data_IF_152309117171
#
_entry.id   IF_152309117171
#
_cell.length_a   1.000
_cell.length_b   1.000
_cell.length_c   1.000
_cell.angle_alpha   90.00
_cell.angle_beta   90.00
_cell.angle_gamma   90.00
#
_symmetry.space_group_name_H-M   'P 1'
#
loop_
_entity.id
_entity.type
_entity.pdbx_description
1 polymer ?
#
# COMPACT_ATOMS: atom_id res chain seq x y z
N UNK A 1 8.70 3.83 -27.93
CA UNK A 1 8.53 4.96 -29.42
C UNK A 1 7.13 4.72 -30.09
N UNK A 2 6.69 5.78 -30.89
CA UNK A 2 5.08 5.60 -30.89
C UNK A 2 5.01 5.30 -32.65
N UNK A 3 3.64 4.71 -32.61
CA UNK A 3 2.68 4.77 -33.74
C UNK A 3 2.40 3.40 -34.89
N UNK A 4 2.11 2.77 -34.79
CA UNK A 4 0.51 2.69 -35.35
C UNK A 4 -0.44 1.30 -35.42
N UNK A 5 -2.01 1.22 -35.29
CA UNK A 5 -2.94 2.36 -35.24
C UNK A 5 -3.64 2.41 -34.20
N UNK A 6 -4.14 3.85 -33.63
CA UNK A 6 -4.93 3.91 -32.63
C UNK A 6 -4.03 4.23 -31.54
N UNK A 7 -3.66 5.77 -30.32
CA UNK A 7 -3.60 6.04 -29.16
C UNK A 7 -4.12 4.80 -27.93
N UNK A 8 -2.83 4.17 -27.13
CA UNK A 8 -3.69 3.31 -26.03
C UNK A 8 -4.97 3.88 -25.94
N UNK A 9 -5.64 5.11 -25.62
CA UNK A 9 -6.79 5.82 -25.32
C UNK A 9 -7.62 5.08 -26.72
N UNK A 10 -7.49 4.85 -27.67
CA UNK A 10 -8.22 4.36 -28.99
C UNK A 10 -8.60 3.21 -28.66
N UNK A 11 -7.34 2.23 -28.72
CA UNK A 11 -7.49 0.65 -27.86
C UNK A 11 -8.90 0.42 -26.35
N UNK A 12 -8.46 1.40 -25.89
CA UNK A 12 -9.11 1.18 -24.21
C UNK A 12 -10.67 1.69 -24.93
N UNK A 13 -11.19 2.61 -25.91
CA UNK A 13 -12.59 3.35 -26.08
C UNK A 13 -12.69 2.83 -27.34
N UNK A 14 -12.49 2.07 -27.87
CA UNK A 14 -12.97 0.88 -29.32
C UNK A 14 -13.64 -0.41 -28.43
N UNK A 15 -12.47 -0.88 -27.42
CA UNK A 15 -13.58 -1.68 -26.25
C UNK A 15 -14.56 -1.41 -25.31
N UNK A 16 -14.09 -0.63 -24.24
CA UNK A 16 -15.13 0.22 -23.84
C UNK A 16 -16.96 0.34 -24.40
N UNK A 17 -16.80 0.93 -25.80
CA UNK A 17 -18.23 0.86 -26.26
C UNK A 17 -18.66 0.26 -27.00
N UNK A 18 -18.08 -0.73 -27.64
CA UNK A 18 -18.83 -1.86 -28.60
C UNK A 18 -19.50 -2.75 -27.79
N UNK A 19 -20.66 -2.95 -27.82
CA UNK A 19 -21.83 -3.35 -27.62
C UNK A 19 -21.10 -4.88 -27.21
N UNK A 20 -20.57 -5.77 -28.61
CA UNK A 20 -19.56 -6.69 -28.48
C UNK A 20 -18.85 -6.76 -27.76
N UNK A 21 -17.90 -6.07 -27.06
CA UNK A 21 -17.11 -5.88 -25.84
C UNK A 21 -17.97 -6.05 -24.35
N UNK A 22 -19.57 -5.51 -24.31
CA UNK A 22 -19.68 -5.37 -22.90
C UNK A 22 -20.13 -7.27 -22.63
N UNK A 23 -20.58 -8.33 -23.17
CA UNK A 23 -20.65 -9.28 -22.38
C UNK A 23 -19.36 -9.95 -21.74
N UNK A 24 -17.92 -10.17 -22.81
CA UNK A 24 -17.41 -10.73 -22.20
C UNK A 24 -15.91 -10.05 -21.39
N UNK A 25 -16.20 -8.34 -21.39
CA UNK A 25 -15.49 -7.40 -20.25
C UNK A 25 -16.40 -7.43 -19.10
N UNK A 26 -17.54 -7.50 -18.66
CA UNK A 26 -18.37 -7.54 -17.90
C UNK A 26 -18.56 -9.33 -17.05
N UNK A 27 -18.72 -10.34 -18.03
CA UNK A 27 -18.68 -11.19 -17.00
C UNK A 27 -17.56 -12.12 -17.45
N UNK A 28 -16.55 -12.15 -18.46
CA UNK A 28 -15.95 -13.22 -18.71
C UNK A 28 -13.85 -12.29 -18.17
N UNK A 29 -13.97 -11.50 -18.57
CA UNK A 29 -12.96 -10.51 -17.97
C UNK A 29 -12.93 -10.09 -16.65
N UNK A 30 -13.66 -9.59 -16.08
CA UNK A 30 -14.20 -9.61 -14.71
C UNK A 30 -14.35 -10.92 -13.94
N UNK A 31 -15.05 -11.79 -14.45
CA UNK A 31 -14.07 -13.23 -13.76
C UNK A 31 -12.92 -13.89 -13.48
N UNK A 32 -12.31 -13.59 -15.03
CA UNK A 32 -11.08 -14.20 -14.58
C UNK A 32 -9.66 -12.96 -14.22
N UNK A 33 -10.43 -12.03 -13.88
CA UNK A 33 -9.27 -11.13 -12.95
C UNK A 33 -10.28 -11.40 -10.97
N UNK A 34 -11.37 -11.49 -11.38
CA UNK A 34 -11.80 -11.75 -9.50
C UNK A 34 -12.07 -12.79 -9.12
N UNK A 35 -10.72 -12.99 -7.89
CA UNK A 35 -10.15 -14.92 -7.85
C UNK A 35 -10.63 -14.45 -6.43
N UNK A 36 -11.62 -15.43 -6.05
CA UNK A 36 -12.10 -15.67 -4.27
C UNK A 36 -10.79 -16.55 -3.78
N UNK A 37 -10.17 -17.37 -4.19
CA UNK A 37 -9.16 -17.68 -3.36
C UNK A 37 -7.94 -17.21 -2.82
N UNK A 38 -7.98 -15.94 -2.29
CA UNK A 38 -6.78 -15.00 -1.52
C UNK A 38 -6.47 -15.57 -0.40
N UNK A 39 -6.63 -16.84 0.04
CA UNK A 39 -5.96 -17.43 1.48
C UNK A 39 -5.50 -18.58 1.06
N UNK A 40 -4.25 -18.94 1.20
CA UNK A 40 -4.17 -19.86 1.05
C UNK A 40 -3.77 -21.44 2.04
N UNK A 41 -3.61 -22.58 2.78
CA UNK A 41 -3.54 -23.07 3.94
C UNK A 41 -2.30 -23.22 4.46
N UNK A 42 -1.45 -22.63 3.83
CA UNK A 42 0.00 -22.23 4.57
C UNK A 42 0.15 -20.71 4.85
N UNK A 43 -0.79 -19.83 4.33
CA UNK A 43 -0.84 -18.41 5.26
C UNK A 43 -2.19 -18.70 6.24
N UNK A 44 -2.96 -19.20 6.42
CA UNK A 44 -3.58 -19.20 7.23
C UNK A 44 -3.24 -20.05 8.99
N UNK A 45 -2.91 -21.09 8.03
CA UNK A 45 -1.63 -22.23 9.49
C UNK A 45 -0.83 -20.84 9.89
N UNK A 46 0.18 -20.38 9.00
CA UNK A 46 1.00 -19.26 9.92
C UNK A 46 0.49 -18.14 10.79
N UNK A 47 -1.03 -17.32 10.03
CA UNK A 47 -1.25 -16.32 11.03
C UNK A 47 -2.03 -17.03 12.07
N UNK A 48 -2.43 -18.20 12.44
CA UNK A 48 -3.18 -18.61 13.72
C UNK A 48 -2.07 -18.86 14.27
N UNK A 49 -1.00 -19.73 13.85
CA UNK A 49 0.24 -20.24 14.87
C UNK A 49 0.99 -18.18 15.39
N UNK A 50 0.98 -17.60 14.19
CA UNK A 50 1.36 -16.16 15.69
C UNK A 50 0.49 -15.82 16.48
N UNK A 51 -0.83 -15.94 15.72
CA UNK A 51 -1.79 -15.63 17.12
C UNK A 51 -1.75 -16.36 18.66
N UNK A 52 -1.69 -17.74 18.31
CA UNK A 52 -1.74 -18.62 19.25
C UNK A 52 0.13 -18.60 20.07
N UNK A 53 0.76 -18.13 19.63
CA UNK A 53 2.27 -17.72 20.18
C UNK A 53 1.82 -16.36 20.57
N UNK A 54 1.42 -15.33 20.17
CA UNK A 54 0.87 -14.19 20.58
C UNK A 54 -0.41 -14.43 22.15
N UNK A 55 -1.18 -15.25 22.24
CA UNK A 55 -1.58 -15.54 23.40
C UNK A 55 -0.61 -16.11 24.22
N UNK A 56 0.35 -17.27 24.01
CA UNK A 56 1.11 -17.89 25.00
C UNK A 56 1.92 -16.88 25.50
N UNK A 57 2.41 -15.77 24.75
CA UNK A 57 3.29 -14.70 25.12
C UNK A 57 2.56 -13.65 26.43
N UNK A 58 0.90 -13.39 26.03
CA UNK A 58 0.31 -12.61 26.90
C UNK A 58 -0.31 -13.76 28.23
N UNK A 59 -0.11 -15.06 28.09
CA UNK A 59 -0.81 -15.95 29.60
C UNK A 59 0.88 -16.40 30.25
N UNK A 60 2.49 -16.18 29.55
CA UNK A 60 3.09 -16.62 30.46
C UNK A 60 3.29 -15.04 31.07
N UNK A 61 3.24 -13.83 30.81
CA UNK A 61 2.79 -12.47 31.30
C UNK A 61 2.40 -12.55 32.34
N UNK A 62 0.92 -13.48 32.39
CA UNK A 62 0.18 -13.98 33.73
C UNK A 62 0.58 -14.68 34.82
N UNK A 63 1.42 -15.88 34.11
CA UNK A 63 1.77 -17.00 34.82
C UNK A 63 3.05 -17.01 36.08
N UNK A 64 4.13 -16.24 35.36
CA UNK A 64 5.53 -16.21 35.38
C UNK A 64 5.41 -15.07 36.96
N UNK A 65 6.44 -16.27 37.88
CA UNK A 65 6.84 -15.47 39.02
C UNK A 65 7.95 -14.55 38.82
N UNK A 66 7.91 -13.55 38.71
CA UNK A 66 9.16 -12.96 37.78
C UNK A 66 10.25 -13.00 39.47
N UNK A 67 11.42 -13.40 38.30
CA UNK A 67 12.77 -13.04 39.21
C UNK A 67 13.79 -12.32 38.83
N UNK A 68 14.71 -11.12 39.49
CA UNK A 68 15.26 -10.72 38.98
C UNK A 68 15.84 -10.83 37.46
N UNK A 69 15.95 -12.19 37.21
CA UNK A 69 16.80 -12.75 36.12
C UNK A 69 16.07 -12.90 34.66
N UNK A 70 14.67 -12.76 34.82
CA UNK A 70 13.55 -13.27 34.23
C UNK A 70 12.82 -11.59 33.40
N UNK A 71 13.23 -10.24 34.12
CA UNK A 71 12.41 -9.63 33.74
C UNK A 71 12.61 -8.07 32.44
N UNK A 72 13.82 -8.88 32.26
CA UNK A 72 14.96 -8.18 31.01
C UNK A 72 14.57 -8.96 29.58
N UNK A 73 15.12 -11.08 29.57
CA UNK A 73 14.87 -11.26 28.84
C UNK A 73 13.52 -11.86 27.89
N UNK A 74 12.73 -11.43 28.99
CA UNK A 74 11.17 -11.25 28.82
C UNK A 74 11.11 -10.83 27.48
N UNK A 75 10.65 -11.29 26.14
CA UNK A 75 10.43 -11.29 24.63
C UNK A 75 9.43 -10.67 24.28
N UNK A 76 8.41 -10.09 25.53
CA UNK A 76 7.28 -9.17 25.68
C UNK A 76 7.24 -8.29 24.47
N UNK A 77 8.68 -7.51 24.98
CA UNK A 77 8.70 -6.20 23.74
C UNK A 77 9.06 -6.50 22.38
N UNK A 78 8.99 -7.75 22.34
CA UNK A 78 9.34 -8.26 20.46
C UNK A 78 8.27 -8.61 20.37
N UNK A 79 7.64 -9.15 20.81
CA UNK A 79 6.60 -9.47 20.32
C UNK A 79 5.61 -8.46 20.38
N UNK A 80 5.40 -7.36 20.47
CA UNK A 80 4.62 -6.16 20.48
C UNK A 80 4.87 -5.45 18.85
N UNK A 81 6.73 -4.98 18.96
CA UNK A 81 7.07 -4.01 18.07
C UNK A 81 6.61 -5.71 16.78
N UNK A 82 6.41 -6.40 16.56
CA UNK A 82 6.01 -7.65 15.33
C UNK A 82 4.18 -7.62 15.07
N UNK A 83 3.56 -7.54 15.82
CA UNK A 83 2.09 -7.25 16.14
C UNK A 83 1.28 -6.73 14.30
N UNK A 84 2.10 -5.67 14.31
CA UNK A 84 1.57 -5.02 12.91
C UNK A 84 2.01 -5.69 11.36
N UNK A 85 2.74 -7.16 11.50
CA UNK A 85 2.83 -7.72 10.48
C UNK A 85 1.84 -8.44 10.32
N UNK A 86 0.56 -9.24 11.33
CA UNK A 86 -0.55 -9.55 11.47
C UNK A 86 -1.64 -8.76 10.39
N UNK A 87 -1.97 -7.58 10.72
CA UNK A 87 -3.21 -6.74 9.64
C UNK A 87 -2.63 -6.63 8.55
N UNK A 88 -0.98 -6.09 8.46
CA UNK A 88 -0.09 -5.98 6.90
C UNK A 88 -0.36 -7.01 5.79
N UNK A 89 0.05 -8.03 6.51
CA UNK A 89 -0.22 -9.69 5.55
C UNK A 89 -1.46 -10.14 5.56
N UNK A 90 -2.35 -9.67 6.48
CA UNK A 90 -3.98 -10.06 6.55
C UNK A 90 -4.35 -8.92 4.93
N UNK A 91 -4.24 -7.83 5.32
CA UNK A 91 -4.57 -6.75 4.22
C UNK A 91 -4.30 -7.10 2.54
N UNK A 92 -2.51 -7.61 2.38
CA UNK A 92 -1.87 -8.14 1.82
C UNK A 92 -2.65 -9.36 1.00
N UNK A 93 -2.91 -10.20 1.85
CA UNK A 93 -3.20 -11.31 1.14
C UNK A 93 -5.04 -11.20 0.37
N UNK A 94 -5.39 -10.05 1.58
CA UNK A 94 -7.08 -9.63 0.38
C UNK A 94 -6.77 -9.04 -0.87
N UNK A 95 -5.66 -8.06 -0.87
CA UNK A 95 -5.31 -7.45 -2.24
C UNK A 95 -4.04 -8.11 -3.46
N UNK A 96 -3.20 -8.85 -2.55
CA UNK A 96 -2.19 -9.38 -3.61
C UNK A 96 -2.88 -10.50 -4.75
N UNK A 97 -3.56 -11.13 -4.46
CA UNK A 97 -4.41 -11.67 -5.91
C UNK A 97 -4.96 -11.11 -7.13
N UNK A 98 -5.47 -9.82 -6.80
CA UNK A 98 -5.17 -8.57 -7.83
C UNK A 98 -4.24 -8.55 -9.11
N UNK A 99 -3.27 -8.25 -8.37
CA UNK A 99 -1.83 -7.65 -8.41
C UNK A 99 -0.49 -9.09 -9.15
N UNK A 100 -0.82 -10.23 -9.69
CA UNK A 100 -0.28 -11.29 -10.25
C UNK A 100 -0.06 -10.88 -11.83
N UNK A 101 1.16 -10.42 -12.15
CA UNK A 101 1.69 -10.00 -12.97
C UNK A 101 1.45 -11.06 -14.63
N UNK A 102 1.66 -12.43 -14.25
CA UNK A 102 1.90 -13.19 -15.08
C UNK A 102 0.35 -13.61 -15.45
N UNK A 103 -0.46 -13.52 -14.30
CA UNK A 103 -1.71 -13.89 -14.23
C UNK A 103 -2.79 -12.78 -14.98
N UNK A 104 -2.39 -11.72 -14.47
CA UNK A 104 -3.25 -10.42 -15.25
C UNK A 104 -2.62 -10.47 -16.90
N UNK A 105 -1.57 -10.94 -17.44
CA UNK A 105 -1.09 -11.16 -18.75
C UNK A 105 -1.72 -12.06 -19.49
N UNK A 106 -2.33 -13.42 -18.41
CA UNK A 106 -2.95 -14.41 -19.41
C UNK A 106 -4.58 -14.26 -19.42
N UNK A 107 -4.98 -13.10 -18.67
CA UNK A 107 -6.31 -12.51 -18.48
C UNK A 107 -6.19 -12.10 -19.71
N UNK A 108 -5.71 -11.09 -19.98
CA UNK A 108 -5.35 -10.01 -21.04
C UNK A 108 -4.97 -11.09 -22.45
N UNK A 109 -4.30 -12.02 -22.02
CA UNK A 109 -4.34 -12.94 -23.50
C UNK A 109 -5.39 -13.83 -23.92
N UNK A 110 -6.29 -14.00 -22.94
CA UNK A 110 -7.74 -14.52 -23.43
C UNK A 110 -8.47 -13.48 -23.89
N UNK A 111 -8.33 -12.17 -22.78
CA UNK A 111 -9.38 -11.05 -23.68
C UNK A 111 -9.56 -10.72 -25.30
N UNK A 112 -8.16 -10.70 -25.53
CA UNK A 112 -6.99 -10.22 -26.88
C UNK A 112 -8.06 -11.54 -27.86
N UNK A 113 -8.07 -12.79 -27.67
CA UNK A 113 -8.63 -13.20 -28.53
C UNK A 113 -10.22 -13.07 -29.25
N UNK A 114 -11.19 -12.25 -28.20
CA UNK A 114 -12.69 -12.33 -28.56
C UNK A 114 -12.93 -10.93 -28.17
N UNK A 115 -11.54 -10.36 -27.96
CA UNK A 115 -12.03 -8.74 -27.86
C UNK A 115 -12.11 -8.14 -29.69
N UNK A 116 -13.63 -7.33 -29.85
CA UNK A 116 -14.08 -6.90 -30.82
C UNK A 116 -13.34 -5.34 -31.13
N UNK A 117 -12.83 -5.30 -32.15
CA UNK A 117 -11.77 -3.46 -32.90
C UNK A 117 -12.52 -3.13 -33.56
N UNK A 118 -12.98 -1.10 -33.71
CA UNK A 118 -13.55 -1.28 -34.50
C UNK A 118 -12.54 -0.66 -35.91
N UNK A 119 -12.51 -0.75 -37.16
CA UNK A 119 -12.11 -0.94 -38.61
C UNK A 119 -12.36 0.78 -38.93
N UNK A 120 -11.81 1.14 -39.96
CA UNK A 120 -11.68 2.28 -40.97
C UNK A 120 -13.30 2.24 -41.68
N UNK A 121 -13.49 1.10 -41.98
CA UNK A 121 -14.93 0.31 -42.71
C UNK A 121 -16.09 0.75 -41.85
N UNK A 122 -15.99 0.82 -40.42
CA UNK A 122 -17.10 0.87 -39.56
C UNK A 122 -17.66 -0.32 -38.79
N UNK A 123 -17.49 -1.33 -39.31
CA UNK A 123 -17.83 -2.63 -38.85
C UNK A 123 -16.63 -3.51 -37.79
N UNK A 124 -17.38 -3.50 -37.00
CA UNK A 124 -16.72 -4.07 -35.90
C UNK A 124 -15.87 -5.48 -35.97
N UNK A 125 -14.55 -5.71 -36.12
CA UNK A 125 -14.17 -7.00 -36.69
C UNK A 125 -13.31 -7.23 -35.45
N UNK A 126 -13.06 -9.04 -35.12
CA UNK A 126 -12.70 -9.24 -34.13
C UNK A 126 -10.83 -9.42 -33.85
N UNK A 127 -10.03 -8.82 -33.10
CA UNK A 127 -8.96 -8.16 -33.06
C UNK A 127 -7.69 -9.36 -33.58
N UNK A 128 -7.50 -9.90 -33.16
CA UNK A 128 -6.57 -11.71 -33.61
C UNK A 128 -6.98 -11.96 -34.93
N UNK A 129 -8.14 -11.46 -36.01
CA UNK A 129 -7.94 -11.60 -37.23
C UNK A 129 -7.51 -10.22 -37.99
N UNK A 130 -7.69 -9.46 -37.65
CA UNK A 130 -6.87 -8.13 -38.41
C UNK A 130 -5.24 -8.22 -37.96
N UNK A 131 -4.80 -8.69 -37.08
CA UNK A 131 -3.56 -8.70 -36.68
C UNK A 131 -2.67 -9.85 -36.01
N UNK A 132 -1.75 -9.86 -35.79
CA UNK A 132 -1.05 -10.66 -34.87
C UNK A 132 -0.86 -9.90 -33.77
N UNK A 133 -1.10 -8.49 -33.67
CA UNK A 133 -1.07 -7.43 -32.49
C UNK A 133 -2.48 -7.43 -31.93
N UNK A 134 -2.10 -7.77 -30.16
CA UNK A 134 -3.38 -7.61 -29.77
C UNK A 134 -4.30 -6.39 -29.32
N UNK A 135 -5.47 -6.46 -28.94
CA UNK A 135 -6.60 -5.59 -28.57
C UNK A 135 -6.13 -4.56 -27.50
N UNK A 136 -5.61 -5.36 -26.60
CA UNK A 136 -5.08 -4.66 -25.17
C UNK A 136 -3.74 -5.13 -24.73
N UNK A 137 -2.78 -3.88 -24.94
CA UNK A 137 -1.39 -4.57 -24.58
C UNK A 137 -1.46 -3.62 -22.95
N UNK A 138 -0.25 -4.23 -22.55
CA UNK A 138 0.47 -4.17 -21.27
C UNK A 138 1.75 -3.38 -22.08
N UNK A 139 1.95 -2.28 -22.30
CA UNK A 139 3.48 -2.15 -22.10
C UNK A 139 4.34 -2.19 -21.12
N UNK A 140 5.58 -2.69 -21.08
CA UNK A 140 6.53 -3.52 -20.20
C UNK A 140 7.15 -1.79 -20.32
N UNK A 141 6.93 -1.20 -19.00
CA UNK A 141 7.63 0.12 -19.08
C UNK A 141 9.59 -0.20 -19.02
N UNK A 142 9.51 0.40 -20.23
CA UNK A 142 11.14 0.94 -20.25
C UNK A 142 11.71 1.65 -19.57
N UNK A 143 13.02 1.72 -18.90
CA UNK A 143 13.83 2.44 -18.28
C UNK A 143 14.10 2.05 -16.83
N UNK A 144 15.38 2.58 -16.62
CA UNK A 144 15.27 2.32 -15.11
C UNK A 144 14.27 3.12 -13.90
N UNK A 145 13.79 4.20 -14.54
CA UNK A 145 12.63 5.05 -13.89
C UNK A 145 11.61 4.36 -13.41
N UNK A 146 11.09 3.23 -14.61
CA UNK A 146 9.80 2.33 -13.87
C UNK A 146 9.81 1.03 -13.36
N UNK A 147 11.31 0.47 -13.11
CA UNK A 147 11.94 -0.91 -12.30
C UNK A 147 10.78 -1.29 -11.88
N UNK A 148 10.88 -0.31 -10.54
CA UNK A 148 9.64 -0.78 -9.83
C UNK A 148 8.18 -0.56 -9.55
N UNK A 149 8.00 -0.25 -10.67
CA UNK A 149 6.20 -0.40 -11.46
C UNK A 149 6.25 -1.26 -11.52
N UNK A 150 7.09 -2.63 -12.28
CA UNK A 150 6.92 -3.60 -12.52
C UNK A 150 7.36 -4.60 -11.52
N UNK A 151 7.46 -4.85 -10.58
CA UNK A 151 8.25 -5.35 -9.65
C UNK A 151 6.86 -6.43 -8.55
N UNK A 152 6.66 -7.33 -8.49
CA UNK A 152 5.83 -7.85 -7.27
C UNK A 152 4.89 -7.73 -6.52
N UNK A 153 7.12 -7.86 -5.71
CA UNK A 153 6.66 -8.03 -4.16
C UNK A 153 5.78 -6.41 -3.41
N UNK A 154 5.34 -6.55 -2.21
CA UNK A 154 4.84 -5.61 -1.73
C UNK A 154 5.58 -4.13 -2.04
N UNK A 155 6.84 -4.22 -1.35
CA UNK A 155 7.67 -2.75 -1.14
C UNK A 155 7.46 -1.72 -2.15
N UNK A 156 7.08 -2.85 -3.82
CA UNK A 156 7.24 -1.73 -4.55
C UNK A 156 5.86 -0.75 -5.02
N UNK A 157 5.02 -1.53 -4.00
CA UNK A 157 3.58 -0.54 -4.51
C UNK A 157 3.41 1.14 -4.49
N UNK A 158 4.29 1.37 -3.08
CA UNK A 158 5.08 2.97 -3.52
C UNK A 158 5.18 3.70 -5.29
N UNK A 159 5.71 2.87 -5.85
CA UNK A 159 5.89 3.24 -7.40
C UNK A 159 4.62 3.03 -8.20
N UNK A 160 3.50 2.72 -7.75
CA UNK A 160 2.48 2.23 -9.08
C UNK A 160 1.44 3.15 -8.86
N UNK A 161 0.76 3.59 -7.66
CA UNK A 161 -0.51 4.40 -7.66
C UNK A 161 -0.63 5.48 -7.82
N UNK A 162 0.66 6.39 -8.65
CA UNK A 162 0.21 7.73 -9.35
C UNK A 162 0.01 6.93 -10.63
N UNK A 163 0.47 6.20 -11.58
CA UNK A 163 0.04 5.80 -12.65
C UNK A 163 -1.30 5.07 -12.90
N UNK A 164 -1.19 3.98 -11.98
CA UNK A 164 -2.38 3.52 -11.52
C UNK A 164 -3.54 4.14 -11.86
N UNK A 165 -3.49 5.43 -10.88
CA UNK A 165 -4.79 6.38 -10.93
C UNK A 165 -4.97 7.06 -11.95
N UNK A 166 -3.89 7.42 -13.01
CA UNK A 166 -4.16 8.03 -13.82
C UNK A 166 -4.45 6.82 -14.91
N UNK A 167 -4.47 6.32 -15.06
CA UNK A 167 -5.00 4.94 -15.85
C UNK A 167 -6.51 4.51 -15.80
N UNK A 168 -6.91 4.82 -14.48
CA UNK A 168 -7.88 3.92 -13.93
C UNK A 168 -8.75 5.45 -14.64
N UNK A 169 -8.67 6.62 -14.36
CA UNK A 169 -9.17 8.02 -14.69
C UNK A 169 -9.51 8.13 -16.50
N UNK A 170 -8.20 7.72 -17.46
CA UNK A 170 -8.51 7.48 -18.48
C UNK A 170 -9.55 6.90 -19.09
N UNK A 171 -9.75 5.81 -18.16
CA UNK A 171 -11.17 4.48 -18.59
C UNK A 171 -12.43 5.32 -18.33
N UNK A 172 -12.52 5.65 -16.86
CA UNK A 172 -13.88 6.35 -16.38
C UNK A 172 -14.31 7.39 -17.22
N UNK A 173 -13.47 8.59 -17.76
CA UNK A 173 -13.55 9.27 -18.52
C UNK A 173 -14.16 8.86 -19.82
N UNK A 174 -13.67 7.92 -20.67
CA UNK A 174 -14.07 6.94 -21.89
C UNK A 174 -15.22 6.93 -21.51
N UNK A 175 -15.50 5.82 -20.29
CA UNK A 175 -17.01 5.60 -20.00
C UNK A 175 -18.30 6.47 -19.92
N UNK A 176 -17.81 7.16 -19.08
CA UNK A 176 -18.77 8.28 -18.95
C UNK A 176 -18.89 9.57 -19.99
N UNK A 177 -18.04 9.56 -21.04
CA UNK A 177 -18.37 10.48 -21.57
C UNK A 177 -19.12 9.35 -23.01
N UNK A 178 -19.01 8.18 -22.94
CA UNK A 178 -19.69 7.38 -23.80
C UNK A 178 -20.71 7.47 -23.30
N UNK A 179 -21.31 6.94 -21.63
CA UNK A 179 -22.50 6.76 -21.27
C UNK A 179 -23.12 8.10 -20.87
N UNK A 180 -22.70 9.49 -21.10
CA UNK A 180 -23.26 10.90 -21.55
C UNK A 180 -23.62 10.59 -23.00
N UNK A 181 -23.23 10.75 -23.91
CA UNK A 181 -23.47 10.61 -25.04
C UNK A 181 -24.74 9.89 -25.41
N UNK A 182 -24.59 8.60 -25.03
CA UNK A 182 -25.42 7.87 -24.98
C UNK A 182 -26.81 8.23 -24.22
N UNK A 183 -26.54 8.60 -23.37
CA UNK A 183 -27.84 9.42 -22.77
C UNK A 183 -28.59 10.55 -23.64
N UNK A 184 -28.32 11.07 -24.18
CA UNK A 184 -28.51 12.42 -25.10
C UNK A 184 -29.01 11.91 -26.01
N UNK A 185 -29.04 10.48 -26.47
CA UNK A 185 -29.27 9.70 -27.67
C UNK A 185 -28.48 10.45 -28.85
N UNK A 186 -27.23 10.51 -28.77
CA UNK A 186 -26.55 10.72 -29.89
C UNK A 186 -25.30 9.23 -29.99
N UNK A 187 -25.70 9.26 -31.34
CA UNK A 187 -25.23 7.88 -31.77
C UNK A 187 -23.65 7.61 -32.12
N UNK A 188 -23.06 7.44 -32.75
CA UNK A 188 -21.93 7.40 -32.97
C UNK A 188 -20.92 7.33 -34.40
N UNK A 189 -22.22 7.33 -35.31
CA UNK A 189 -22.01 7.29 -36.85
C UNK A 189 -23.25 8.50 -36.58
N UNK A 190 -23.22 9.25 -37.31
CA UNK A 190 -24.27 10.45 -37.49
C UNK A 190 -25.73 9.64 -38.17
N UNK A 191 -26.17 8.75 -37.61
CA UNK A 191 -27.08 8.72 -38.37
C UNK A 191 -28.25 8.92 -36.55
N UNK A 192 -29.70 8.43 -37.48
CA UNK A 192 -30.54 8.54 -36.48
C UNK A 192 -30.66 7.55 -35.26
N UNK A 193 -30.82 7.78 -34.11
CA UNK A 193 -30.46 7.18 -33.02
C UNK A 193 -31.62 5.89 -32.96
N UNK A 194 -31.49 4.68 -32.85
CA UNK A 194 -32.36 3.97 -32.68
C UNK A 194 -32.60 3.44 -30.87
N UNK A 195 -34.19 3.09 -30.76
CA UNK A 195 -33.97 2.66 -29.71
C UNK A 195 -34.26 1.17 -29.06
N UNK A 196 -33.42 1.22 -28.45
CA UNK A 196 -32.66 -0.25 -28.01
C UNK A 196 -33.92 -1.05 -27.63
N UNK A 197 -34.05 -2.52 -27.79
CA UNK A 197 -34.71 -3.61 -27.36
C UNK A 197 -34.66 -3.62 -25.97
N UNK A 198 -36.02 -4.80 -25.55
CA UNK A 198 -36.36 -5.01 -24.35
C UNK A 198 -35.17 -5.75 -23.48
N UNK A 199 -34.19 -5.96 -24.16
CA UNK A 199 -32.73 -7.18 -23.80
C UNK A 199 -31.89 -5.65 -23.29
N UNK A 200 -31.65 -5.07 -24.26
CA UNK A 200 -30.61 -3.75 -24.25
C UNK A 200 -30.72 -2.33 -24.16
N UNK A 201 -30.82 -1.88 -23.40
CA UNK A 201 -30.70 -0.45 -23.11
C UNK A 201 -30.16 0.67 -24.63
N UNK A 202 -29.20 0.01 -25.17
CA UNK A 202 -28.72 0.75 -26.07
C UNK A 202 -28.94 -0.42 -27.11
N UNK A 203 -29.21 0.49 -28.59
CA UNK A 203 -28.84 -0.36 -29.52
C UNK A 203 -27.54 -0.11 -30.24
N UNK A 204 -27.40 -1.83 -30.77
CA UNK A 204 -25.82 -1.87 -30.97
C UNK A 204 -25.47 -0.88 -32.30
N UNK A 205 -26.43 -0.57 -33.06
CA UNK A 205 -26.27 -0.12 -34.20
C UNK A 205 -25.74 1.63 -33.91
N UNK A 206 -26.19 1.89 -32.82
CA UNK A 206 -26.00 3.46 -31.95
C UNK A 206 -24.36 3.37 -31.63
N UNK A 207 -23.48 2.15 -31.29
CA UNK A 207 -22.94 2.02 -30.94
C UNK A 207 -21.15 1.76 -32.33
N UNK A 208 -21.69 1.10 -33.49
CA UNK A 208 -21.20 1.39 -34.57
C UNK A 208 -20.50 2.55 -34.73
N UNK A 209 -19.36 2.65 -35.77
CA UNK A 209 -19.20 3.50 -36.42
C UNK A 209 -17.10 3.33 -37.01
N UNK A 210 -16.78 3.76 -37.64
CA UNK A 210 -15.45 3.87 -38.00
C UNK A 210 -14.54 3.97 -36.83
N UNK A 211 -13.13 3.58 -36.80
CA UNK A 211 -12.19 3.97 -35.84
C UNK A 211 -12.11 5.15 -35.05
N UNK A 212 -12.41 6.84 -36.45
CA UNK A 212 -12.29 8.16 -36.02
C UNK A 212 -13.08 8.26 -35.38
N UNK A 213 -14.75 8.01 -35.80
CA UNK A 213 -15.38 8.34 -35.58
C UNK A 213 -16.18 8.07 -34.11
N UNK A 214 -15.34 6.70 -33.43
CA UNK A 214 -15.41 5.91 -32.24
C UNK A 214 -14.30 7.23 -31.74
N UNK A 215 -13.35 7.39 -32.00
CA UNK A 215 -12.42 8.38 -31.23
C UNK A 215 -13.03 9.59 -30.68
N UNK A 216 -13.74 10.22 -31.93
CA UNK A 216 -14.27 11.20 -30.98
C UNK A 216 -15.26 11.10 -30.39
N UNK A 217 -16.18 10.17 -30.52
CA UNK A 217 -17.10 10.01 -29.43
C UNK A 217 -16.99 9.80 -28.04
N UNK A 218 -15.77 9.60 -27.82
CA UNK A 218 -15.18 8.76 -26.52
C UNK A 218 -14.58 10.12 -25.80
N UNK A 219 -13.74 10.32 -27.02
CA UNK A 219 -13.25 12.18 -26.34
C UNK A 219 -13.96 12.93 -26.20
N UNK A 220 -13.89 14.11 -24.87
CA UNK A 220 -14.00 14.97 -24.64
C UNK A 220 -14.57 15.84 -25.92
N UNK A 221 -15.99 16.27 -25.91
CA UNK A 221 -15.95 17.50 -26.96
C UNK A 221 -14.70 18.86 -26.14
N UNK A 222 -13.95 19.19 -26.83
CA UNK A 222 -13.67 20.51 -26.52
C UNK A 222 -14.48 21.73 -26.62
N UNK A 223 -15.50 21.48 -25.62
CA UNK A 223 -16.35 22.44 -24.84
C UNK A 223 -15.75 23.76 -24.34
N UNK A 224 -15.68 24.17 -25.91
CA UNK A 224 -15.76 25.67 -25.80
C UNK A 224 -15.21 27.15 -24.53
N UNK A 225 -15.09 26.55 -23.45
CA UNK A 225 -15.13 27.66 -22.03
C UNK A 225 -13.77 27.40 -21.58
N UNK A 226 -13.22 26.30 -21.45
CA UNK A 226 -11.58 25.81 -20.47
C UNK A 226 -11.07 24.78 -21.28
N UNK A 227 -9.90 24.91 -21.29
CA UNK A 227 -8.20 23.96 -21.30
C UNK A 227 -8.19 23.22 -20.06
N UNK A 228 -9.41 22.16 -19.43
CA UNK A 228 -9.03 22.02 -18.59
C UNK A 228 -7.87 21.49 -18.10
N UNK A 229 -6.68 22.23 -17.72
CA UNK A 229 -5.32 21.97 -17.51
C UNK A 229 -5.51 20.50 -16.89
N UNK A 230 -5.81 19.65 -17.19
CA UNK A 230 -6.10 18.17 -17.17
C UNK A 230 -4.67 17.94 -15.83
N UNK A 231 -5.11 18.48 -14.74
CA UNK A 231 -4.39 17.64 -13.13
C UNK A 231 -3.43 16.95 -14.09
N UNK A 232 -1.81 16.89 -14.06
CA UNK A 232 -0.65 15.85 -13.90
C UNK A 232 -0.97 14.56 -12.96
N UNK A 233 -1.98 14.71 -11.51
CA UNK A 233 -2.30 14.13 -10.50
C UNK A 233 -3.57 13.61 -10.69
N UNK A 234 -3.89 12.61 -10.87
CA UNK A 234 -4.94 12.06 -10.45
C UNK A 234 -5.60 13.02 -9.40
N UNK A 235 -7.63 13.15 -9.97
CA UNK A 235 -8.53 13.68 -8.94
C UNK A 235 -8.45 12.86 -7.86
N UNK A 236 -8.48 13.51 -6.57
CA UNK A 236 -8.26 12.91 -5.00
C UNK A 236 -7.34 12.40 -4.75
N UNK A 237 -6.34 12.08 -5.84
CA UNK A 237 -5.00 11.35 -5.11
C UNK A 237 -4.43 11.09 -4.32
N UNK A 238 -4.01 12.61 -3.82
CA UNK A 238 -3.60 13.23 -2.87
C UNK A 238 -4.46 12.55 -1.44
N UNK A 239 -5.76 13.11 -1.18
CA UNK A 239 -6.56 12.85 -0.33
C UNK A 239 -6.45 11.24 -0.12
N UNK A 240 -6.46 10.80 -0.99
CA UNK A 240 -6.30 8.88 -0.69
C UNK A 240 -5.05 8.84 -0.13
N UNK A 241 -3.98 9.23 -0.61
CA UNK A 241 -2.76 8.68 0.04
C UNK A 241 -2.62 9.48 1.13
N UNK A 242 -3.15 10.45 1.71
CA UNK A 242 -2.91 11.31 3.01
C UNK A 242 -3.53 10.38 3.90
N UNK A 243 -5.04 9.87 3.39
CA UNK A 243 -5.62 8.94 4.59
C UNK A 243 -4.99 7.26 4.96
N UNK A 244 -4.18 7.59 3.90
CA UNK A 244 -4.03 5.94 3.23
C UNK A 244 -2.21 5.94 4.69
N UNK A 245 -1.74 6.84 4.12
CA UNK A 245 -0.55 7.52 4.99
C UNK A 245 -0.87 7.65 6.66
N UNK A 246 -1.83 8.21 7.23
CA UNK A 246 -2.40 8.52 8.48
C UNK A 246 -2.52 6.97 9.35
N UNK A 247 -3.41 6.20 7.88
CA UNK A 247 -3.64 4.75 8.73
C UNK A 247 -2.11 4.00 8.59
N UNK A 248 -1.23 3.82 7.88
CA UNK A 248 -0.17 2.80 7.78
C UNK A 248 1.02 3.71 8.78
N UNK A 249 0.85 5.13 9.14
CA UNK A 249 1.74 5.43 9.95
C UNK A 249 1.39 5.52 11.84
N UNK A 250 -0.08 5.47 11.58
CA UNK A 250 -0.84 5.29 12.97
C UNK A 250 -0.46 3.73 13.33
N UNK A 251 -0.49 2.56 12.30
CA UNK A 251 -0.14 1.28 12.74
C UNK A 251 0.80 1.10 13.06
N UNK A 252 2.15 1.91 12.00
CA UNK A 252 3.79 1.37 12.55
C UNK A 252 3.83 2.11 14.01
N UNK A 253 3.40 3.66 14.54
CA UNK A 253 3.62 4.25 15.58
C UNK A 253 3.00 3.93 16.83
N UNK A 254 1.52 3.12 15.79
CA UNK A 254 1.05 2.26 17.54
C UNK A 254 1.41 0.95 18.06
N UNK A 255 1.94 0.71 17.22
CA UNK A 255 2.70 -1.02 17.72
C UNK A 255 4.49 -0.12 17.89
N UNK A 256 5.16 -0.14 17.23
CA UNK A 256 6.67 0.72 17.83
C UNK A 256 6.52 1.49 19.25
N UNK A 257 5.40 2.27 18.99
CA UNK A 257 5.36 3.32 20.35
C UNK A 257 4.61 2.50 21.30
N UNK A 258 3.99 1.94 21.32
CA UNK A 258 3.64 0.37 22.56
C UNK A 258 4.80 0.07 22.82
N UNK A 259 5.35 -0.74 21.76
CA UNK A 259 7.05 -1.14 22.79
C UNK A 259 7.68 -0.51 23.25
N UNK A 260 8.11 0.90 22.64
CA UNK A 260 8.65 2.32 23.21
C UNK A 260 8.11 2.42 24.42
N UNK A 261 6.82 2.42 24.94
CA UNK A 261 5.88 2.86 25.96
C UNK A 261 6.12 1.63 27.43
N UNK A 262 5.98 0.18 26.86
CA UNK A 262 6.39 -0.87 27.29
C UNK A 262 7.81 -0.86 28.05
N UNK A 263 8.95 -0.59 27.54
CA UNK A 263 10.42 -0.13 27.57
C UNK A 263 10.07 1.02 28.52
N UNK A 264 9.70 1.76 28.43
CA UNK A 264 9.56 3.23 28.91
C UNK A 264 9.00 2.95 30.78
N UNK A 265 7.65 2.26 30.27
CA UNK A 265 7.17 2.03 31.68
C UNK A 265 8.01 1.42 32.77
N UNK A 266 8.49 0.25 32.32
CA UNK A 266 9.41 -0.54 33.16
C UNK A 266 10.16 0.53 34.29
N UNK A 267 10.74 1.52 33.24
CA UNK A 267 11.39 2.47 34.11
C UNK A 267 10.75 3.52 35.18
N UNK A 268 9.72 3.69 35.39
CA UNK A 268 8.88 4.58 35.87
C UNK A 268 8.37 4.38 37.49
N UNK A 269 8.10 2.79 37.34
CA UNK A 269 7.89 2.41 39.13
C UNK A 269 9.22 1.68 39.86
N UNK A 270 10.82 1.79 39.44
CA UNK A 270 11.51 1.96 40.30
C UNK A 270 11.65 3.31 41.14
N UNK A 271 10.59 4.15 42.02
CA UNK A 271 10.82 4.79 42.52
C UNK A 271 12.00 5.08 43.60
N UNK A 272 12.78 5.28 43.68
CA UNK A 272 13.80 6.44 44.32
C UNK A 272 14.64 7.43 43.35
N UNK A 273 14.26 7.83 42.33
CA UNK A 273 14.91 9.12 41.87
C UNK A 273 14.53 9.39 40.25
N UNK A 274 13.85 10.55 40.55
CA UNK A 274 13.23 11.00 39.65
C UNK A 274 13.96 11.73 38.69
N UNK A 275 15.29 11.86 38.94
CA UNK A 275 16.08 12.39 38.09
C UNK A 275 16.83 11.63 36.86
N UNK A 276 16.67 10.31 37.18
CA UNK A 276 16.98 9.24 36.28
C UNK A 276 16.58 8.91 35.71
N UNK A 277 14.78 8.80 36.13
CA UNK A 277 13.81 8.61 34.32
C UNK A 277 13.73 9.02 33.05
N UNK A 278 14.83 9.75 33.06
CA UNK A 278 14.80 10.70 32.11
C UNK A 278 15.93 10.22 31.35
N UNK A 279 16.53 9.53 31.73
CA UNK A 279 18.35 9.67 31.48
C UNK A 279 19.08 8.40 31.93
N UNK A 280 18.48 6.99 31.91
CA UNK A 280 18.39 5.68 31.45
C UNK A 280 18.22 5.37 30.19
N UNK A 281 18.88 5.55 29.17
CA UNK A 281 19.01 5.08 27.93
C UNK A 281 20.10 4.20 28.20
N UNK A 282 20.02 3.05 27.42
CA UNK A 282 21.19 2.98 25.89
C UNK A 282 20.33 2.56 24.90
N UNK A 283 20.48 1.39 24.83
CA UNK A 283 20.25 0.66 23.77
C UNK A 283 18.72 -0.20 23.69
N UNK A 284 18.12 -0.81 24.25
CA UNK A 284 16.53 -1.41 23.76
C UNK A 284 15.38 -0.25 23.60
N UNK A 285 15.29 0.94 24.24
CA UNK A 285 14.41 1.93 24.13
C UNK A 285 14.91 2.95 22.56
N UNK A 286 16.05 2.43 23.10
CA UNK A 286 17.07 3.67 21.51
C UNK A 286 17.28 3.01 20.23
N UNK A 287 17.41 1.65 20.40
CA UNK A 287 17.21 0.50 19.41
C UNK A 287 15.94 0.40 18.75
N UNK A 288 14.42 0.58 19.40
CA UNK A 288 13.32 0.87 19.31
C UNK A 288 12.78 1.97 17.85
N UNK A 289 13.44 3.14 18.68
CA UNK A 289 13.18 3.97 18.49
C UNK A 289 13.74 4.39 16.99
N UNK A 290 15.65 4.32 17.44
CA UNK A 290 15.41 4.36 15.56
C UNK A 290 15.07 3.03 14.47
N UNK A 291 14.37 2.20 14.92
CA UNK A 291 13.97 1.77 14.19
C UNK A 291 12.31 2.19 13.55
N UNK A 292 11.88 2.74 14.14
CA UNK A 292 10.87 3.48 13.74
C UNK A 292 10.83 4.98 13.91
N UNK A 293 12.36 5.17 13.93
CA UNK A 293 12.20 6.68 13.09
C UNK A 293 13.09 6.29 11.16
N UNK A 294 14.02 5.49 11.06
CA UNK A 294 14.46 4.55 9.98
C UNK A 294 13.37 4.22 9.36
N UNK A 295 12.40 3.74 9.97
CA UNK A 295 11.23 3.09 9.08
C UNK A 295 10.56 4.48 8.67
N UNK A 296 10.19 5.27 9.41
CA UNK A 296 9.51 6.67 8.73
C UNK A 296 10.69 7.11 7.58
N UNK A 297 11.36 7.25 8.32
CA UNK A 297 12.77 8.05 7.09
C UNK A 297 12.46 7.37 5.35
N UNK A 298 12.49 6.07 5.54
CA UNK A 298 12.44 5.12 4.10
C UNK A 298 11.21 5.36 3.52
N UNK A 299 10.33 5.19 4.73
CA UNK A 299 9.07 5.36 3.68
C UNK A 299 9.04 7.01 3.17
N UNK A 300 8.95 8.30 3.54
CA UNK A 300 9.59 9.30 3.43
C UNK A 300 10.23 9.40 1.99
N UNK A 301 11.57 8.65 2.02
CA UNK A 301 12.35 8.08 0.55
C UNK A 301 11.84 7.61 -0.13
N UNK A 302 10.66 6.61 -0.09
CA UNK A 302 10.00 5.91 -1.30
C UNK A 302 9.15 6.60 -1.68
N UNK A 303 8.17 7.49 -0.66
CA UNK A 303 7.10 8.10 -1.69
C UNK A 303 7.49 9.32 -2.36
N UNK A 304 8.66 10.47 -1.63
CA UNK A 304 9.64 11.16 -2.45
C UNK A 304 10.01 10.62 -3.99
N UNK A 305 10.82 9.77 -4.06
CA UNK A 305 10.84 8.77 -5.08
C UNK A 305 9.59 8.71 -6.35
N UNK A 306 8.99 8.38 -5.91
CA UNK A 306 7.41 8.02 -6.63
C UNK A 306 6.83 9.48 -6.84
N UNK A 307 7.10 10.15 -6.38
CA UNK A 307 6.26 11.20 -6.41
C UNK A 307 7.33 12.24 -7.35
N UNK A 308 8.90 11.77 -7.69
CA UNK A 308 9.81 12.23 -8.52
C UNK A 308 9.70 11.46 -9.70
N UNK A 309 9.66 10.56 -9.62
CA UNK A 309 9.45 9.22 -10.71
C UNK A 309 8.20 9.68 -12.00
N UNK A 310 7.45 9.64 -11.42
CA UNK A 310 5.75 10.59 -11.85
C UNK A 310 6.06 11.63 -12.20
N UNK A 311 6.67 12.55 -11.96
CA UNK A 311 6.89 14.11 -12.17
C UNK A 311 8.06 13.59 -13.80
N UNK A 312 9.19 13.08 -13.51
CA UNK A 312 9.99 12.97 -14.90
C UNK A 312 9.21 12.08 -15.86
N UNK A 313 8.31 11.40 -15.68
CA UNK A 313 7.82 10.57 -16.85
C UNK A 313 6.18 11.56 -17.22
N UNK A 314 5.51 11.85 -16.49
CA UNK A 314 4.61 13.16 -16.76
C UNK A 314 5.00 14.46 -17.92
N UNK A 315 5.60 13.87 -18.57
CA UNK A 315 5.68 15.46 -19.59
C UNK A 315 5.05 15.55 -20.54
N UNK A 316 4.07 16.32 -20.55
CA UNK A 316 3.21 16.82 -21.98
C UNK A 316 3.95 17.05 -23.67
N UNK A 317 3.45 16.46 -24.14
CA UNK A 317 3.89 16.59 -25.54
C UNK A 317 3.29 17.62 -26.62
N UNK A 318 3.75 17.90 -26.71
CA UNK A 318 3.17 18.83 -27.71
C UNK A 318 4.06 18.64 -29.62
N UNK A 319 3.40 18.01 -30.05
CA UNK A 319 3.81 17.09 -31.68
C UNK A 319 4.64 16.09 -31.39
N UNK A 320 4.57 15.45 -30.21
CA UNK A 320 4.96 13.98 -29.75
C UNK A 320 6.27 13.70 -29.67
N UNK A 321 7.31 14.62 -29.51
CA UNK A 321 8.67 14.66 -29.19
C UNK A 321 8.80 15.03 -27.71
N UNK A 322 9.11 14.12 -26.74
CA UNK A 322 9.42 13.93 -25.87
C UNK A 322 10.75 15.22 -25.16
N UNK A 323 9.93 16.57 -24.44
CA UNK A 323 11.23 17.15 -24.64
C UNK A 323 11.48 17.02 -23.25
N UNK A 324 12.70 16.30 -22.59
CA UNK A 324 13.56 15.99 -21.33
C UNK A 324 14.05 17.65 -21.12
N UNK A 325 13.49 18.53 -20.32
CA UNK A 325 13.97 19.29 -19.63
C UNK A 325 15.20 19.20 -18.42
N UNK A 326 16.47 19.55 -18.35
CA UNK A 326 17.33 19.38 -17.04
C UNK A 326 16.35 19.18 -16.28
N UNK A 327 15.56 19.71 -15.97
CA UNK A 327 14.83 19.62 -14.63
C UNK A 327 14.23 18.29 -14.46
N UNK A 328 13.66 17.92 -15.84
CA UNK A 328 12.99 16.34 -15.52
C UNK A 328 13.96 15.07 -15.39
N UNK A 329 15.01 15.44 -16.39
CA UNK A 329 16.03 14.27 -15.54
C UNK A 329 16.56 14.27 -14.58
N UNK A 330 16.81 16.02 -13.94
CA UNK A 330 17.41 15.44 -12.81
C UNK A 330 16.60 14.72 -11.05
N UNK A 331 15.03 15.09 -11.71
CA UNK A 331 13.93 14.49 -10.93
C UNK A 331 13.92 12.80 -11.12
N UNK A 332 13.82 12.54 -12.60
CA UNK A 332 14.48 10.80 -12.89
C UNK A 332 15.58 10.53 -11.61
N UNK A 333 16.57 11.11 -12.26
CA UNK A 333 18.01 10.83 -11.50
C UNK A 333 17.50 10.53 -9.40
N UNK A 334 17.24 11.71 -9.05
CA UNK A 334 16.96 12.04 -7.76
C UNK A 334 15.94 10.63 -7.08
N UNK A 335 15.10 10.34 -8.05
CA UNK A 335 14.27 9.30 -7.72
C UNK A 335 14.87 8.05 -8.05
N UNK A 336 15.83 7.89 -8.67
CA UNK A 336 16.40 6.25 -8.74
C UNK A 336 17.46 6.43 -7.30
N UNK A 337 18.05 7.65 -7.34
CA UNK A 337 18.97 7.57 -6.22
C UNK A 337 18.32 7.65 -4.62
N UNK A 338 17.02 8.13 -4.34
CA UNK A 338 16.05 7.99 -3.30
C UNK A 338 15.42 6.33 -3.07
N UNK A 339 15.43 5.91 -4.07
CA UNK A 339 14.94 4.56 -3.58
C UNK A 339 15.92 3.40 -3.51
N UNK A 340 17.08 3.82 -4.19
CA UNK A 340 18.33 2.56 -3.66
C UNK A 340 18.71 3.12 -2.52
N UNK A 341 18.85 4.09 -2.27
CA UNK A 341 19.26 4.44 -0.48
C UNK A 341 18.11 4.09 0.13
N UNK A 342 16.86 4.19 0.23
CA UNK A 342 15.38 3.85 0.70
C UNK A 342 15.79 2.58 0.73
N UNK A 343 15.65 1.70 0.04
CA UNK A 343 16.04 0.22 0.20
C UNK A 343 17.01 -0.20 0.59
N UNK A 344 18.08 0.30 0.90
CA UNK A 344 19.45 0.10 1.60
C UNK A 344 19.41 -0.14 2.92
N UNK A 345 18.58 1.31 3.19
CA UNK A 345 18.18 1.88 4.44
C UNK A 345 17.37 0.76 5.35
N UNK A 346 16.13 0.77 4.38
CA UNK A 346 15.45 -0.67 4.73
C UNK A 346 16.10 -1.99 5.21
N UNK A 347 17.20 -2.24 4.42
CA UNK A 347 17.60 -3.83 4.88
C UNK A 347 18.26 -3.62 5.87
N UNK A 348 19.21 -2.25 6.23
CA UNK A 348 19.85 -1.94 7.25
C UNK A 348 19.06 -2.24 8.69
N UNK A 349 17.82 -1.15 8.39
CA UNK A 349 16.70 -0.91 9.53
C UNK A 349 15.91 -2.42 9.93
N UNK A 350 15.98 -3.18 8.90
CA UNK A 350 15.64 -4.51 9.50
C UNK A 350 16.70 -5.84 9.99
N UNK A 351 17.75 -5.51 9.37
CA UNK A 351 19.07 -6.36 10.16
C UNK A 351 18.93 -6.03 11.56
N UNK A 352 18.86 -4.26 12.19
CA UNK A 352 19.21 -3.74 13.37
C UNK A 352 18.06 -4.02 14.07
N UNK A 353 16.58 -4.47 13.49
CA UNK A 353 15.76 -4.86 14.47
C UNK A 353 15.79 -6.64 15.01
N UNK A 354 16.52 -7.56 13.83
CA UNK A 354 16.82 -8.57 14.07
C UNK A 354 17.72 -8.64 15.19
N UNK A 355 18.76 -8.02 15.43
CA UNK A 355 19.87 -8.61 15.96
C UNK A 355 19.16 -7.50 17.26
N UNK A 356 18.11 -6.68 17.49
CA UNK A 356 18.11 -6.15 18.43
C UNK A 356 17.30 -7.46 18.93
N UNK A 357 16.48 -8.03 18.56
CA UNK A 357 15.71 -9.16 19.02
C UNK A 357 16.51 -10.32 19.66
N UNK A 358 17.62 -10.65 19.11
CA UNK A 358 18.45 -11.55 19.16
C UNK A 358 19.44 -11.34 20.80
N UNK A 359 19.88 -9.99 20.41
CA UNK A 359 20.12 -9.31 22.02
C UNK A 359 19.34 -8.92 22.87
N UNK A 360 18.06 -8.67 23.07
CA UNK A 360 17.20 -9.33 24.02
C UNK A 360 17.10 -10.45 24.31
N UNK A 361 16.97 -11.79 23.66
CA UNK A 361 16.71 -12.96 24.23
C UNK A 361 18.23 -13.73 24.83
N UNK A 362 19.11 -13.01 23.92
CA UNK A 362 20.31 -13.14 24.38
C UNK A 362 20.71 -12.58 25.82
N UNK A 363 20.41 -11.91 26.72
CA UNK A 363 20.40 -11.23 27.71
C UNK A 363 21.25 -9.96 27.48
N UNK A 364 21.76 -9.80 26.31
CA UNK A 364 22.93 -8.80 26.13
C UNK A 364 22.91 -7.58 26.41
N UNK A 365 21.12 -6.78 26.63
CA UNK A 365 21.07 -5.62 27.40
C UNK A 365 21.41 -5.82 28.54
N UNK A 366 21.14 -6.90 29.27
CA UNK A 366 21.23 -6.94 30.98
C UNK A 366 22.48 -6.60 31.62
N UNK A 367 23.72 -6.94 30.72
CA UNK A 367 25.39 -6.42 30.77
C UNK A 367 25.20 -5.21 31.55
N UNK A 368 26.27 -5.24 32.67
CA UNK A 368 26.48 -4.04 33.35
C UNK A 368 26.51 -3.05 32.74
N UNK A 369 26.92 -3.24 31.15
CA UNK A 369 27.45 -1.91 30.42
C UNK A 369 26.24 -1.53 29.81
N UNK A 370 25.44 -1.90 29.65
CA UNK A 370 24.19 -1.53 28.90
C UNK A 370 23.23 -1.17 29.89
N UNK A 371 23.17 -2.04 31.32
CA UNK A 371 22.26 -1.68 32.64
C UNK A 371 22.56 -0.97 32.89
N UNK A 372 24.32 0.00 32.90
CA UNK A 372 24.04 1.51 34.13
C UNK A 372 23.91 1.93 32.81
N UNK A 373 24.11 3.68 34.04
CA UNK A 373 23.44 4.63 33.16
C UNK A 373 25.02 5.34 32.82
N UNK A 374 25.98 4.60 32.22
CA UNK A 374 27.11 5.27 31.11
C UNK A 374 27.11 5.82 30.01
N UNK A 375 26.20 6.21 29.42
CA UNK A 375 26.29 6.34 28.35
C UNK A 375 25.84 8.09 28.45
N UNK A 376 25.02 8.49 29.42
CA UNK A 376 24.62 9.59 30.03
C UNK A 376 25.88 10.23 31.29
N UNK A 377 25.98 9.32 32.28
CA UNK A 377 26.58 9.53 33.60
C UNK A 377 28.24 9.52 33.26
N UNK A 378 28.41 9.02 32.46
CA UNK A 378 30.35 8.23 31.86
C UNK A 378 30.04 7.33 32.66
N UNK A 379 31.61 6.60 32.49
CA UNK A 379 32.06 5.40 33.05
C UNK A 379 32.46 5.63 34.31
N UNK A 380 32.33 7.12 34.81
CA UNK A 380 33.14 7.33 36.50
C UNK A 380 31.79 7.52 37.06
N UNK A 381 30.42 7.79 36.92
CA UNK A 381 29.20 8.42 37.53
C UNK A 381 28.45 7.15 37.03
N UNK A 382 28.59 6.29 37.03
CA UNK A 382 27.21 5.07 36.37
C UNK A 382 26.85 4.36 37.67
N UNK A 383 25.86 3.77 37.71
CA UNK A 383 25.55 3.07 38.60
C UNK A 383 24.18 1.98 38.03
N UNK A 384 24.66 0.78 39.10
CA UNK A 384 23.02 -0.20 38.61
C UNK A 384 22.24 -0.13 39.78
N UNK A 385 21.04 -0.79 39.64
CA UNK A 385 20.28 -1.16 40.77
C UNK A 385 20.12 -2.47 40.63
N UNK A 386 20.19 -3.39 41.90
CA UNK A 386 20.10 -4.79 41.91
C UNK A 386 19.08 -5.44 42.80
N UNK A 387 18.67 -4.83 43.54
CA UNK A 387 17.72 -5.10 43.96
C UNK A 387 16.15 -4.53 43.95
N UNK A 388 14.92 -5.07 43.79
CA UNK A 388 13.89 -4.90 43.51
C UNK A 388 12.39 -5.55 44.80
N UNK A 389 12.08 -4.32 44.99
CA UNK A 389 10.94 -5.03 46.41
C UNK A 389 9.88 -5.59 45.36
N UNK A 390 9.01 -6.23 46.63
CA UNK A 390 7.53 -6.97 46.14
C UNK A 390 6.86 -6.08 45.41
N UNK A 391 6.57 -4.61 46.01
CA UNK A 391 5.65 -3.84 45.28
C UNK A 391 6.45 -3.68 44.19
N UNK A 392 7.45 -3.36 43.36
CA UNK A 392 8.09 -3.20 42.31
C UNK A 392 7.46 -4.12 41.57
N UNK A 393 7.39 -5.04 41.96
CA UNK A 393 7.50 -6.80 40.98
C UNK A 393 5.90 -6.30 40.87
N UNK A 394 4.68 -6.45 41.73
CA UNK A 394 3.43 -5.72 41.28
C UNK A 394 3.20 -5.31 40.83
N UNK A 395 3.99 -3.80 40.47
CA UNK A 395 4.26 -2.64 39.42
C UNK A 395 4.72 -2.82 38.32
N UNK A 396 5.49 -3.83 37.96
CA UNK A 396 5.78 -4.46 36.98
C UNK A 396 5.43 -5.59 36.16
N UNK A 397 4.04 -5.75 36.57
CA UNK A 397 3.19 -6.84 36.03
C UNK A 397 2.07 -5.78 35.82
N UNK A 398 2.20 -4.57 36.09
CA UNK A 398 1.26 -4.17 36.43
C UNK A 398 0.83 -3.14 34.84
N UNK A 399 1.71 -2.93 33.81
CA UNK A 399 1.14 -2.80 32.46
C UNK A 399 0.78 -3.86 31.87
N UNK A 400 0.41 -5.69 32.25
CA UNK A 400 -0.04 -6.50 31.11
C UNK A 400 -1.32 -7.30 32.62
N UNK A 401 -1.46 -7.14 33.91
CA UNK A 401 -2.43 -7.22 34.08
C UNK A 401 -3.95 -6.09 33.77
N UNK A 402 -4.35 -6.57 33.01
CA UNK A 402 -5.92 -6.29 32.49
C UNK A 402 -7.01 -6.35 33.62
N UNK A 403 -6.90 -6.51 34.76
CA UNK A 403 -7.35 -7.02 35.76
C UNK A 403 -7.91 -5.57 36.79
N UNK A 404 -9.29 -5.79 37.09
CA UNK A 404 -10.21 -4.76 37.37
C UNK A 404 -9.38 -4.14 38.66
N UNK A 405 -8.59 -3.81 39.30
CA UNK A 405 -8.50 -3.06 40.94
C UNK A 405 -6.75 -3.15 40.57
N UNK A 406 -6.57 -2.26 39.91
CA UNK A 406 -5.53 -1.19 39.95
C UNK A 406 -5.68 -0.18 39.25
N UNK A 407 -5.65 1.07 39.99
CA UNK A 407 -5.98 2.84 39.08
C UNK A 407 -4.99 3.17 38.25
N UNK A 408 -4.24 2.25 37.39
CA UNK A 408 -3.20 2.69 36.86
C UNK A 408 -3.56 2.50 35.07
N UNK A 409 -4.21 4.11 35.06
CA UNK A 409 -4.17 4.52 33.53
C UNK A 409 -3.41 4.04 32.15
N UNK A 410 -2.38 3.74 33.01
CA UNK A 410 -1.22 3.66 31.46
C UNK A 410 -1.57 1.73 30.69
N UNK A 411 -1.92 1.39 31.39
CA UNK A 411 -2.10 -0.11 30.90
C UNK A 411 -2.93 -0.54 30.02
N UNK A 412 -4.45 0.29 29.73
CA UNK A 412 -5.22 0.05 29.30
C UNK A 412 -4.73 0.50 27.65
N UNK A 413 -3.41 1.77 27.65
CA UNK A 413 -3.03 2.79 26.67
C UNK A 413 -2.46 1.74 25.71
N UNK A 414 -1.58 0.49 26.17
CA UNK A 414 -0.49 0.11 25.09
C UNK A 414 -1.35 -1.55 24.44
N UNK A 415 -1.85 -1.88 24.83
CA UNK A 415 -3.02 -3.09 24.21
C UNK A 415 -4.10 -2.73 23.34
N UNK A 416 -5.06 -1.13 23.94
CA UNK A 416 -6.07 -0.83 23.52
C UNK A 416 -5.25 -0.22 22.05
N UNK A 417 -3.93 0.44 22.08
CA UNK A 417 -3.32 1.13 20.78
C UNK A 417 -2.98 0.41 19.79
N UNK A 418 -2.32 -1.13 20.31
CA UNK A 418 -2.00 -1.73 19.32
C UNK A 418 -3.27 -3.01 18.53
N UNK A 419 -3.81 -3.75 19.29
CA UNK A 419 -5.46 -4.01 19.07
C UNK A 419 -6.73 -2.84 18.20
N UNK A 420 -6.63 -1.64 18.77
CA UNK A 420 -7.25 -0.58 18.11
C UNK A 420 -6.69 -0.31 16.52
N UNK A 421 -5.54 0.60 16.48
CA UNK A 421 -4.80 0.79 15.29
C UNK A 421 -5.01 -0.26 14.69
N UNK A 422 -4.84 -1.81 14.92
CA UNK A 422 -5.04 -3.36 13.80
C UNK A 422 -6.30 -3.24 13.52
N UNK A 423 -7.40 -3.03 14.55
CA UNK A 423 -8.90 -3.34 14.28
C UNK A 423 -8.98 -1.91 13.23
N UNK A 424 -8.57 -0.91 13.46
CA UNK A 424 -9.13 0.30 12.34
C UNK A 424 -8.38 0.15 11.52
N UNK A 425 -7.29 -0.08 10.93
CA UNK A 425 -6.57 -0.66 9.81
C UNK A 425 -7.34 -1.98 8.82
N UNK A 426 -7.29 -2.76 9.60
CA UNK A 426 -8.19 -3.70 8.95
C UNK A 426 -9.26 -3.47 8.30
N UNK A 427 -10.32 -2.85 9.25
CA UNK A 427 -11.85 -1.94 9.17
C UNK A 427 -11.34 -1.29 7.86
N UNK A 428 -10.67 -0.43 7.85
CA UNK A 428 -10.55 0.08 6.99
C UNK A 428 -9.77 0.15 5.54
N UNK A 429 -9.36 -1.10 5.64
CA UNK A 429 -8.89 -1.89 4.54
C UNK A 429 -10.44 -2.80 3.70
N UNK A 430 -10.77 -3.53 4.51
CA UNK A 430 -12.38 -4.03 4.19
C UNK A 430 -13.43 -3.06 3.74
N UNK A 431 -13.34 -1.75 3.94
CA UNK A 431 -14.32 -0.95 3.65
C UNK A 431 -14.12 -0.19 2.14
N UNK A 432 -12.70 -0.03 1.95
CA UNK A 432 -12.30 0.42 0.61
C UNK A 432 -12.12 -0.74 -0.38
N UNK A 433 -11.63 -1.74 0.00
CA UNK A 433 -11.53 -3.23 -1.05
C UNK A 433 -12.29 -3.11 -2.14
N UNK A 434 -13.72 -3.11 -1.51
CA UNK A 434 -15.23 -3.36 -2.13
C UNK A 434 -15.88 -1.97 -1.91
N UNK A 435 -15.45 -0.69 -2.98
CA UNK A 435 -16.23 0.38 -2.99
C UNK A 435 -17.76 0.16 -3.42
N UNK A 436 -18.87 0.40 -2.50
CA UNK A 436 -20.31 0.99 -3.35
C UNK A 436 -20.47 1.06 -4.68
N UNK A 437 -20.78 0.52 -5.70
CA UNK A 437 -21.24 1.56 -7.46
C UNK A 437 -21.95 2.28 -6.45
N UNK A 438 -21.69 3.58 -7.01
CA UNK A 438 -22.60 4.51 -7.06
C UNK A 438 -24.02 4.41 -8.08
N UNK A 439 -25.04 4.99 -7.59
CA UNK A 439 -26.10 4.03 -7.92
C UNK A 439 -26.68 5.13 -9.85
#
# INVERSE_FOLDING_TARGET
MFLTVGSPTLAAYSLAITVLNGHWMLNELAEWLNYVHTWSISAVASILWVIIAYVFTVVDSFTGVVTFSTLNANGQAVGSVFLWLLPVVIAWLQISPKCDSDRVHQAIDKANKIAYVATLEGEPVLASTLSARRAINLPKGSGEVRHDEMSTPPIYNYARFFPWTLAVEHVYYAFREASEKSNRHQPVSGRNWERGDKNTRVHHLNRRGTSTQITAYVKDEPAKIYPKLRSRWGSGVFSRFLVAALMALGLTWGTTGAAIIVAFLRRREVRHCTFCALNWTGMSFGSYLIYGINSTLVWIMMVTSSVLAHYSTFTVSFKGRYKHTTTTRLAGVLSILLRRMGKVLASLNTVWIILTCLFQFGSFFDRCWCDSSVFYLGAKNAYNVIDLGVQDVSSLNAPWIGGSHSPSLTQDLSHSLISGCALVFLGFVNVLINPALPD
#
